data_IF_945243529766
#
_entry.id   IF_945243529766
#
_cell.length_a   1.000
_cell.length_b   1.000
_cell.length_c   1.000
_cell.angle_alpha   90.00
_cell.angle_beta   90.00
_cell.angle_gamma   90.00
#
_symmetry.space_group_name_H-M   'P 1'
#
loop_
_entity.id
_entity.type
_entity.pdbx_description
1 polymer ?
#
# COMPACT_ATOMS: atom_id res chain seq x y z
N UNK A 1 9.23 -0.14 23.43
CA UNK A 1 9.76 -0.11 21.95
C UNK A 1 10.46 0.91 21.61
N UNK A 2 11.97 0.73 21.37
CA UNK A 2 12.81 1.95 20.66
C UNK A 2 12.60 1.61 19.39
N UNK A 3 12.30 3.38 18.75
CA UNK A 3 12.41 2.99 17.33
C UNK A 3 13.33 2.22 16.97
N UNK A 4 13.19 1.87 15.91
CA UNK A 4 14.47 1.18 14.73
C UNK A 4 14.20 1.80 13.12
N UNK A 5 15.38 1.71 12.39
CA UNK A 5 15.44 2.31 11.51
C UNK A 5 15.27 0.98 10.59
N UNK A 6 14.60 1.55 9.13
CA UNK A 6 14.28 0.18 8.10
C UNK A 6 14.84 1.13 6.65
N UNK A 7 14.81 -0.04 5.98
CA UNK A 7 15.05 0.67 4.22
C UNK A 7 14.01 0.13 3.70
N UNK A 8 13.61 1.54 2.65
CA UNK A 8 12.65 1.54 1.79
C UNK A 8 12.77 1.59 0.27
N UNK A 9 12.12 0.60 -0.16
CA UNK A 9 12.96 0.51 -1.84
C UNK A 9 11.76 0.75 -2.54
N UNK A 10 12.34 1.75 -3.53
CA UNK A 10 11.78 2.62 -4.34
C UNK A 10 12.07 2.10 -5.68
N UNK A 11 11.14 2.13 -7.04
CA UNK A 11 11.75 1.84 -8.15
C UNK A 11 11.40 2.84 -9.16
N UNK A 12 11.77 3.77 -9.95
CA UNK A 12 11.99 4.55 -11.06
C UNK A 12 11.71 3.98 -12.69
N UNK A 13 10.80 4.28 -13.27
CA UNK A 13 10.97 4.34 -14.87
C UNK A 13 10.57 5.85 -15.07
N UNK A 14 11.85 6.25 -16.07
CA UNK A 14 12.15 7.23 -16.69
C UNK A 14 11.01 7.69 -17.37
N UNK A 15 10.90 8.80 -17.22
CA UNK A 15 9.86 9.75 -18.15
C UNK A 15 10.04 9.82 -19.85
N UNK A 16 9.60 9.20 -21.10
CA UNK A 16 9.99 8.92 -22.02
C UNK A 16 10.37 10.67 -23.22
N UNK A 17 9.14 11.50 -22.54
CA UNK A 17 9.44 12.72 -22.73
C UNK A 17 9.72 13.66 -21.40
N UNK A 18 10.96 14.49 -21.80
CA UNK A 18 11.39 15.20 -20.77
C UNK A 18 10.94 16.51 -21.03
N UNK A 19 10.06 17.39 -19.67
CA UNK A 19 9.40 18.50 -19.62
C UNK A 19 9.39 19.07 -18.48
N UNK A 20 9.25 19.99 -17.61
CA UNK A 20 8.85 20.85 -16.55
C UNK A 20 8.52 19.72 -15.62
N UNK A 21 7.67 18.90 -16.33
CA UNK A 21 6.42 17.89 -15.35
C UNK A 21 7.09 16.93 -14.75
N UNK A 22 8.61 16.40 -15.34
CA UNK A 22 9.23 15.38 -14.74
C UNK A 22 9.77 15.57 -13.90
N UNK A 23 10.28 16.78 -13.06
CA UNK A 23 10.71 17.17 -11.77
C UNK A 23 9.80 16.29 -10.67
N UNK A 24 8.46 16.37 -11.07
CA UNK A 24 7.55 15.96 -9.76
C UNK A 24 7.60 14.65 -10.23
N UNK A 25 7.87 13.76 -9.24
CA UNK A 25 7.56 11.78 -9.12
C UNK A 25 6.00 11.86 -9.76
N UNK A 26 5.33 10.90 -10.27
CA UNK A 26 4.41 10.60 -10.42
C UNK A 26 4.64 8.83 -9.41
N UNK A 27 3.42 9.02 -8.47
CA UNK A 27 3.71 7.69 -7.78
C UNK A 27 2.62 6.98 -8.15
N UNK A 28 2.51 5.96 -8.93
CA UNK A 28 1.98 4.86 -9.60
C UNK A 28 2.62 4.21 -10.53
N UNK A 29 2.31 2.45 -10.75
CA UNK A 29 1.23 2.16 -10.20
C UNK A 29 1.51 0.90 -8.80
N UNK A 30 0.41 1.04 -8.01
CA UNK A 30 0.21 -0.27 -7.60
C UNK A 30 -1.16 -1.10 -7.30
N UNK A 31 -1.02 -2.57 -7.45
CA UNK A 31 -2.13 -3.08 -7.16
C UNK A 31 -2.08 -2.70 -5.57
N UNK A 32 -3.86 -2.76 -5.32
CA UNK A 32 -4.95 -2.84 -4.31
C UNK A 32 -4.02 -3.94 -2.96
N UNK A 33 -4.68 -3.17 -2.16
CA UNK A 33 -4.10 -4.02 -0.57
C UNK A 33 -4.87 -3.45 0.67
N UNK A 34 -4.14 -3.16 2.20
CA UNK A 34 -3.11 -3.23 1.99
C UNK A 34 -2.10 -4.80 1.60
N UNK A 35 -0.93 -4.50 0.89
CA UNK A 35 0.20 -5.71 0.53
C UNK A 35 0.70 -5.71 -0.73
N UNK A 36 0.15 -4.60 -1.29
CA UNK A 36 0.47 -4.79 -3.00
C UNK A 36 2.27 -4.00 -3.18
N UNK A 37 2.59 -4.30 -3.82
CA UNK A 37 4.58 -4.28 -3.85
C UNK A 37 4.30 -3.28 -5.69
N UNK A 38 4.75 -2.23 -5.53
CA UNK A 38 4.70 -1.25 -6.27
C UNK A 38 5.76 -1.56 -7.04
N UNK A 39 6.53 -1.93 -6.43
CA UNK A 39 7.90 -2.17 -7.28
C UNK A 39 7.32 -3.19 -8.57
N UNK A 40 7.00 -4.68 -8.07
CA UNK A 40 6.24 -5.61 -8.66
C UNK A 40 4.92 -5.37 -9.72
N UNK A 41 4.58 -4.07 -9.56
CA UNK A 41 3.83 -3.70 -10.94
C UNK A 41 4.39 -2.88 -11.75
N UNK A 42 5.21 -1.95 -11.41
CA UNK A 42 6.71 -1.39 -12.73
C UNK A 42 7.59 -2.71 -13.27
N UNK A 43 7.40 -3.52 -12.49
CA UNK A 43 8.13 -4.46 -13.47
C UNK A 43 7.70 -5.43 -14.09
N UNK A 44 6.17 -6.02 -13.63
CA UNK A 44 5.75 -7.15 -14.30
C UNK A 44 4.13 -6.77 -14.79
N UNK A 45 3.75 -5.77 -14.56
CA UNK A 45 2.08 -5.06 -15.26
C UNK A 45 2.75 -4.02 -15.90
N UNK A 46 4.00 -4.10 -16.44
CA UNK A 46 4.17 -3.48 -17.92
C UNK A 46 3.67 -2.18 -18.41
N UNK A 47 3.93 -1.14 -17.15
CA UNK A 47 3.35 0.42 -17.02
C UNK A 47 4.29 1.10 -18.44
N UNK A 48 3.25 1.37 -19.05
CA UNK A 48 3.24 2.41 -20.18
C UNK A 48 3.02 4.05 -19.36
N UNK A 49 4.64 4.28 -19.43
CA UNK A 49 4.69 5.82 -19.48
C UNK A 49 3.92 6.89 -20.08
N UNK A 50 3.56 6.20 -21.60
CA UNK A 50 2.89 7.09 -23.14
C UNK A 50 1.14 6.24 -22.63
N UNK A 51 0.91 5.77 -21.86
CA UNK A 51 -0.67 5.79 -21.74
C UNK A 51 -0.70 6.72 -20.17
N UNK A 52 -0.02 6.87 -19.34
CA UNK A 52 0.03 7.54 -17.69
C UNK A 52 0.57 8.81 -17.95
N UNK A 53 0.14 9.60 -18.26
CA UNK A 53 0.65 10.91 -18.74
C UNK A 53 1.86 11.50 -18.95
N UNK A 54 1.13 10.74 -20.43
CA UNK A 54 1.55 10.92 -21.65
C UNK A 54 3.14 10.92 -22.08
N UNK A 55 3.93 10.30 -21.31
CA UNK A 55 5.67 10.12 -20.66
C UNK A 55 5.91 10.98 -20.48
N UNK A 56 5.44 12.02 -20.16
CA UNK A 56 5.98 13.33 -19.19
C UNK A 56 6.78 13.32 -17.85
N UNK A 57 6.19 11.82 -17.28
CA UNK A 57 6.25 11.92 -15.41
C UNK A 57 7.29 10.81 -15.64
N UNK A 58 8.42 10.69 -14.53
CA UNK A 58 8.99 9.65 -13.62
C UNK A 58 7.51 8.98 -13.28
N UNK A 59 7.54 7.80 -13.68
CA UNK A 59 6.64 6.50 -13.03
C UNK A 59 7.29 6.14 -11.53
N UNK A 60 6.91 6.34 -10.50
CA UNK A 60 7.93 6.09 -9.16
C UNK A 60 6.31 4.61 -8.53
N UNK A 61 7.06 3.58 -8.29
CA UNK A 61 6.26 2.34 -7.56
C UNK A 61 7.50 2.09 -6.11
N UNK A 62 6.70 1.90 -5.34
CA UNK A 62 7.72 1.06 -3.75
C UNK A 62 6.55 0.22 -3.46
N UNK A 63 7.57 -0.46 -2.10
CA UNK A 63 6.89 -1.32 -1.55
C UNK A 63 6.82 -0.57 -0.24
N UNK A 64 5.18 -0.20 0.35
CA UNK A 64 5.02 -0.15 1.69
C UNK A 64 5.84 -0.67 2.38
N UNK A 65 6.47 -0.14 3.94
CA UNK A 65 6.96 -0.96 5.13
C UNK A 65 6.07 -2.32 5.27
N UNK A 66 6.72 -3.01 5.17
CA UNK A 66 6.47 -4.56 5.56
C UNK A 66 6.20 -5.29 4.06
N UNK A 67 6.62 -4.94 3.23
CA UNK A 67 6.12 -5.22 1.88
C UNK A 67 7.43 -5.28 0.75
N UNK A 68 7.24 -6.10 0.22
CA UNK A 68 8.26 -6.23 -1.30
C UNK A 68 9.73 -6.57 -0.44
N UNK A 69 11.05 -5.68 -1.22
CA UNK A 69 12.23 -5.79 -0.98
C UNK A 69 12.16 -4.52 0.56
N UNK A 70 11.40 -4.21 0.67
CA UNK A 70 11.51 -3.33 1.87
C UNK A 70 10.73 -3.39 2.91
N UNK A 71 11.96 -3.16 4.23
CA UNK A 71 11.71 -3.61 5.89
C UNK A 71 10.88 -2.89 6.24
N UNK A 72 10.38 -3.41 7.69
CA UNK A 72 11.05 -4.56 8.32
C UNK A 72 9.99 -5.13 7.31
N UNK A 73 10.85 -6.64 7.60
CA UNK A 73 9.90 -8.47 7.57
C UNK A 73 8.67 -8.15 8.06
N UNK A 74 7.77 -8.66 7.68
CA UNK A 74 6.60 -8.82 8.52
C UNK A 74 5.94 -10.25 8.02
N UNK A 75 6.53 -11.40 8.58
CA UNK A 75 6.11 -12.50 8.25
C UNK A 75 5.38 -13.12 9.72
N UNK A 76 4.42 -13.31 9.38
CA UNK A 76 3.68 -14.13 10.93
C UNK A 76 4.22 -15.44 11.31
N UNK A 77 4.28 -16.52 10.04
CA UNK A 77 4.59 -17.40 10.23
C UNK A 77 5.99 -17.53 9.45
N UNK A 78 7.31 -17.28 9.55
CA UNK A 78 8.14 -17.32 8.33
C UNK A 78 9.07 -18.79 8.55
N UNK A 79 8.49 -19.41 9.91
CA UNK A 79 9.19 -20.92 9.83
C UNK A 79 7.67 -21.96 9.37
N UNK A 80 7.11 -21.18 9.03
CA UNK A 80 5.24 -22.55 8.76
C UNK A 80 4.56 -22.09 7.96
N UNK A 81 5.26 -22.35 6.65
CA UNK A 81 4.66 -21.88 5.16
C UNK A 81 3.27 -22.43 4.85
N UNK A 82 3.45 -23.88 5.60
CA UNK A 82 1.90 -24.67 5.71
C UNK A 82 0.67 -23.85 6.60
N UNK A 83 1.17 -22.92 7.58
CA UNK A 83 0.07 -21.97 8.30
C UNK A 83 -0.07 -21.55 7.30
N UNK A 84 0.67 -20.71 6.84
CA UNK A 84 0.47 -19.44 6.03
C UNK A 84 -0.80 -19.69 4.73
N UNK A 85 -0.11 -20.57 3.86
CA UNK A 85 -1.46 -21.36 2.94
C UNK A 85 -2.41 -21.69 3.27
N UNK A 86 -2.54 -22.05 4.56
CA UNK A 86 -3.91 -22.74 5.43
C UNK A 86 -4.64 -21.10 5.70
N UNK A 87 -3.89 -20.19 5.79
CA UNK A 87 -4.62 -19.08 6.21
C UNK A 87 -5.18 -18.09 4.78
N UNK A 88 -4.02 -18.13 4.16
CA UNK A 88 -4.74 -17.73 2.68
C UNK A 88 -5.79 -18.57 1.95
N UNK A 89 -6.13 -19.85 2.07
CA UNK A 89 -6.88 -20.62 1.85
C UNK A 89 -8.44 -19.78 2.67
N UNK A 90 -8.30 -19.70 3.64
CA UNK A 90 -9.17 -19.92 4.80
C UNK A 90 -9.76 -18.05 4.44
N UNK A 91 -8.78 -17.33 4.24
CA UNK A 91 -9.39 -15.70 4.20
C UNK A 91 -9.84 -15.63 2.98
N UNK A 92 -9.20 -16.36 1.86
CA UNK A 92 -10.34 -15.80 1.29
C UNK A 92 -10.99 -16.81 0.36
N UNK A 93 -12.14 -17.66 1.25
CA UNK A 93 -12.95 -18.99 0.90
C UNK A 93 -13.45 -18.39 -0.60
N UNK A 94 -14.38 -19.73 -1.28
CA UNK A 94 -15.08 -19.17 -1.91
C UNK A 94 -16.47 -19.00 -1.47
N UNK A 95 -16.89 -17.86 -1.70
CA UNK A 95 -18.25 -17.40 -1.26
C UNK A 95 -19.39 -17.85 -1.96
N UNK A 96 -19.61 -19.38 -1.42
CA UNK A 96 -20.95 -19.78 -2.03
C UNK A 96 -21.71 -20.23 -1.17
N UNK A 97 -23.02 -20.28 -1.73
CA UNK A 97 -24.11 -20.84 -1.06
C UNK A 97 -24.41 -21.93 -0.22
N UNK A 98 -23.31 -23.00 -0.94
CA UNK A 98 -22.88 -24.55 -0.36
C UNK A 98 -23.49 -24.58 1.15
N UNK A 99 -23.18 -23.83 1.99
CA UNK A 99 -23.15 -24.30 3.10
C UNK A 99 -23.84 -22.54 3.97
N UNK A 100 -24.75 -22.97 5.06
CA UNK A 100 -25.16 -21.73 5.43
C UNK A 100 -23.95 -21.53 6.49
N UNK A 101 -23.32 -22.26 7.11
CA UNK A 101 -21.69 -21.94 8.27
C UNK A 101 -20.59 -21.41 7.80
N UNK A 102 -20.83 -21.22 6.22
CA UNK A 102 -19.28 -20.85 5.84
C UNK A 102 -18.85 -19.27 6.71
N UNK A 103 -19.90 -18.18 6.41
CA UNK A 103 -19.31 -17.22 6.98
C UNK A 103 -19.09 -16.97 8.76
N UNK A 104 -19.88 -18.01 9.32
CA UNK A 104 -19.67 -18.24 10.59
C UNK A 104 -18.42 -19.03 10.76
N UNK A 105 -17.90 -19.93 10.18
CA UNK A 105 -16.75 -20.58 10.33
C UNK A 105 -15.58 -19.59 10.07
N UNK A 106 -15.79 -18.60 8.76
CA UNK A 106 -14.53 -17.68 8.26
C UNK A 106 -14.23 -17.10 9.44
N UNK A 107 -15.77 -16.76 10.33
CA UNK A 107 -15.40 -15.41 11.24
C UNK A 107 -14.62 -16.19 12.64
N UNK A 108 -15.17 -17.34 12.94
CA UNK A 108 -14.06 -18.04 14.07
C UNK A 108 -13.00 -18.34 13.91
N UNK A 109 -12.63 -18.62 12.67
CA UNK A 109 -11.03 -18.23 12.13
C UNK A 109 -10.27 -17.51 12.25
N UNK A 110 -11.01 -15.88 12.27
CA UNK A 110 -9.96 -15.18 12.40
C UNK A 110 -9.21 -14.53 13.63
N UNK A 111 -9.73 -15.03 14.83
CA UNK A 111 -9.10 -14.98 16.24
C UNK A 111 -8.17 -15.79 16.48
N UNK A 112 -8.28 -17.13 15.96
CA UNK A 112 -7.20 -18.09 15.80
C UNK A 112 -5.77 -17.62 15.38
N UNK A 113 -5.96 -16.97 13.79
CA UNK A 113 -4.88 -16.26 13.18
C UNK A 113 -4.68 -15.46 13.55
N UNK A 114 -5.18 -14.61 14.47
CA UNK A 114 -5.08 -13.04 14.71
C UNK A 114 -4.00 -13.28 16.23
N UNK A 115 -4.27 -14.06 16.81
CA UNK A 115 -3.54 -15.03 18.15
C UNK A 115 -2.13 -15.27 17.94
N UNK A 116 -2.02 -16.06 16.65
CA UNK A 116 -1.15 -17.11 16.05
C UNK A 116 0.24 -16.17 15.32
N UNK A 117 -0.17 -14.72 15.32
CA UNK A 117 0.82 -13.69 14.55
C UNK A 117 1.40 -13.22 15.99
N UNK A 118 2.65 -13.55 15.79
CA UNK A 118 3.52 -12.86 17.13
C UNK A 118 3.57 -11.62 17.21
N UNK A 119 4.00 -11.10 18.65
CA UNK A 119 4.06 -9.94 18.52
C UNK A 119 5.05 -9.11 18.33
N UNK A 120 6.34 -10.28 18.51
CA UNK A 120 7.68 -9.95 17.67
C UNK A 120 7.43 -10.22 15.69
N UNK A 121 6.60 -9.85 15.55
CA UNK A 121 6.53 -10.05 13.58
C UNK A 121 7.03 -8.55 13.78
N UNK A 122 8.35 -8.64 12.65
CA UNK A 122 9.16 -7.54 11.76
C UNK A 122 10.48 -7.37 12.88
N UNK A 123 10.58 -8.64 13.19
CA UNK A 123 12.23 -8.28 14.02
C UNK A 123 11.93 -8.93 15.65
N UNK A 124 13.18 -8.89 16.27
CA UNK A 124 13.03 -9.16 18.06
C UNK A 124 12.85 -8.04 18.58
N UNK A 125 12.30 -6.92 17.94
CA UNK A 125 11.73 -5.67 18.69
C UNK A 125 10.48 -4.98 18.37
N UNK A 126 9.43 -5.82 17.69
CA UNK A 126 8.41 -6.07 17.64
C UNK A 126 7.70 -4.33 16.53
N UNK A 127 8.63 -4.49 15.62
CA UNK A 127 8.52 -3.39 14.67
C UNK A 127 7.57 -3.66 13.54
N UNK A 128 6.98 -4.23 13.34
CA UNK A 128 5.93 -4.21 12.65
C UNK A 128 4.75 -3.43 13.73
N UNK A 129 4.51 -3.27 14.88
CA UNK A 129 3.66 -2.15 15.41
C UNK A 129 3.85 -0.59 14.93
N UNK A 130 5.14 -0.49 13.93
CA UNK A 130 5.26 0.92 13.16
C UNK A 130 5.07 0.56 11.64
N UNK A 131 4.52 -0.93 11.16
CA UNK A 131 4.21 -1.00 9.67
C UNK A 131 2.70 0.00 10.28
N UNK A 132 2.25 0.96 9.35
CA UNK A 132 1.28 1.69 9.80
C UNK A 132 1.13 3.04 8.14
N UNK A 133 -0.28 2.95 7.53
CA UNK A 133 -0.37 4.29 6.78
C UNK A 133 0.24 5.63 7.13
N UNK A 134 0.43 5.82 8.12
CA UNK A 134 1.52 7.19 8.70
C UNK A 134 2.44 7.15 8.59
N UNK A 135 3.33 5.91 8.75
CA UNK A 135 4.73 5.81 8.44
C UNK A 135 4.79 5.56 7.19
N UNK A 136 3.90 4.91 6.30
CA UNK A 136 4.18 4.61 5.49
C UNK A 136 3.67 5.75 4.22
N UNK A 137 3.07 7.05 5.05
CA UNK A 137 3.25 8.44 4.12
C UNK A 137 4.12 9.48 4.62
N UNK A 138 5.00 9.13 5.84
CA UNK A 138 6.70 9.67 6.15
C UNK A 138 7.37 9.11 4.90
N UNK A 139 6.93 7.85 4.45
CA UNK A 139 8.08 7.42 3.77
C UNK A 139 8.05 7.88 2.37
N UNK A 140 7.06 8.23 1.85
CA UNK A 140 6.36 9.59 0.51
C UNK A 140 7.22 10.04 0.77
N UNK A 141 6.99 11.16 1.86
CA UNK A 141 7.73 12.44 1.92
C UNK A 141 9.43 12.19 1.93
N UNK A 142 9.90 11.74 2.60
CA UNK A 142 11.20 11.25 3.19
C UNK A 142 12.09 11.05 1.18
N UNK A 143 11.07 10.25 0.31
CA UNK A 143 11.68 10.03 -1.14
C UNK A 143 11.18 11.46 -1.51
N UNK A 144 10.33 11.77 -0.99
CA UNK A 144 10.18 13.60 -1.95
C UNK A 144 11.80 14.23 -1.88
N UNK A 145 11.43 14.70 -0.66
CA UNK A 145 13.03 15.38 0.18
C UNK A 145 14.12 15.06 -0.29
N UNK A 146 14.30 13.63 -0.46
CA UNK A 146 15.28 12.87 -1.40
C UNK A 146 15.70 13.16 -2.88
N UNK A 147 14.67 13.53 -3.59
CA UNK A 147 14.25 14.14 -4.67
C UNK A 147 14.41 15.15 -5.17
N UNK A 148 14.28 16.00 -4.51
CA UNK A 148 14.19 17.62 -3.90
C UNK A 148 15.96 17.88 -3.97
N UNK A 149 16.55 17.32 -2.85
CA UNK A 149 17.63 17.33 -2.54
C UNK A 149 18.77 16.78 -3.87
N UNK A 150 18.43 16.04 -4.53
CA UNK A 150 18.99 15.45 -5.95
C UNK A 150 19.02 16.11 -6.83
N UNK A 151 17.95 16.63 -7.45
CA UNK A 151 17.58 17.23 -8.23
C UNK A 151 17.76 19.27 -8.55
N UNK A 152 18.02 19.35 -6.58
CA UNK A 152 17.41 20.75 -6.57
C UNK A 152 16.36 21.76 -6.93
N UNK A 153 15.36 20.91 -7.59
CA UNK A 153 14.03 20.90 -7.28
C UNK A 153 13.14 21.62 -6.36
N UNK A 154 13.04 21.93 -5.24
CA UNK A 154 12.32 22.28 -4.10
C UNK A 154 10.99 22.75 -3.86
N UNK A 155 10.35 22.93 -5.41
CA UNK A 155 9.62 23.02 -5.43
C UNK A 155 8.23 21.90 -6.08
N UNK A 156 9.54 20.39 -5.80
CA UNK A 156 8.58 19.62 -6.10
C UNK A 156 7.67 19.03 -5.55
N UNK A 157 6.63 18.49 -5.82
CA UNK A 157 5.22 18.17 -5.00
C UNK A 157 5.13 16.54 -5.30
N UNK A 158 4.13 15.56 -4.76
CA UNK A 158 3.72 14.33 -5.06
C UNK A 158 2.88 14.72 -5.91
N UNK A 159 2.72 14.17 -7.37
CA UNK A 159 2.11 13.70 -8.19
C UNK A 159 1.70 12.05 -7.98
N UNK A 160 0.10 11.87 -7.50
CA UNK A 160 -0.07 10.66 -7.06
C UNK A 160 -1.56 10.16 -7.47
N UNK A 161 -1.50 8.87 -8.03
CA UNK A 161 -2.83 7.94 -8.70
C UNK A 161 -3.06 6.88 -7.89
N UNK A 162 -3.60 6.49 -7.31
CA UNK A 162 -4.04 5.02 -6.51
C UNK A 162 -5.23 5.01 -6.70
N UNK A 163 -5.76 3.16 -6.25
CA UNK A 163 -6.88 2.94 -5.96
C UNK A 163 -6.74 2.19 -4.61
N UNK A 164 -7.98 2.06 -4.45
CA UNK A 164 -8.39 1.02 -3.10
C UNK A 164 -8.02 1.53 -1.62
N UNK A 165 -6.52 0.52 -1.05
CA UNK A 165 -5.94 1.29 0.37
C UNK A 165 -4.83 2.40 -0.15
N UNK A 166 -4.62 2.59 -1.63
CA UNK A 166 -3.61 3.87 -2.27
C UNK A 166 -4.95 5.19 -1.74
N UNK A 167 -5.99 4.83 -1.38
CA UNK A 167 -6.66 5.95 -1.40
C UNK A 167 -6.68 6.81 -0.10
N UNK A 168 -7.00 5.73 0.84
CA UNK A 168 -6.77 6.11 2.15
C UNK A 168 -5.39 6.53 2.90
N UNK A 169 -4.32 6.06 2.03
CA UNK A 169 -2.92 6.21 2.01
C UNK A 169 -2.53 7.80 1.39
N UNK A 170 -3.35 8.13 0.55
CA UNK A 170 -3.01 9.50 0.03
C UNK A 170 -3.96 10.69 0.69
N UNK A 171 -4.97 10.21 1.28
CA UNK A 171 -5.69 11.22 2.34
C UNK A 171 -4.99 11.48 3.27
N UNK A 172 -4.16 10.63 4.05
CA UNK A 172 -3.23 9.97 5.11
C UNK A 172 -2.29 11.08 4.61
N UNK A 173 -1.37 11.20 3.98
CA UNK A 173 -0.64 11.91 3.00
C UNK A 173 -1.23 13.23 3.10
N UNK A 174 -2.06 13.93 2.62
CA UNK A 174 -2.45 15.04 2.01
C UNK A 174 -2.62 15.57 3.88
N UNK A 175 -3.27 14.85 4.34
CA UNK A 175 -3.92 15.44 6.16
C UNK A 175 -2.45 15.82 7.12
N UNK A 176 -1.20 15.28 6.87
CA UNK A 176 -0.02 15.17 7.56
C UNK A 176 0.83 16.16 6.79
N UNK A 177 0.89 15.99 5.51
CA UNK A 177 2.39 17.06 4.71
C UNK A 177 1.22 17.31 3.49
N UNK A 178 0.22 18.77 4.02
CA UNK A 178 -0.16 18.96 2.43
C UNK A 178 0.64 20.30 1.61
N UNK A 179 1.60 20.98 2.23
CA UNK A 179 2.62 21.95 1.89
C UNK A 179 3.45 20.77 0.50
N UNK A 180 3.44 19.06 0.86
CA UNK A 180 3.92 18.33 -0.74
C UNK A 180 2.91 17.53 -1.51
N UNK A 181 1.59 18.39 -1.27
CA UNK A 181 0.61 18.08 -2.38
C UNK A 181 0.41 18.82 -3.99
N UNK A 182 0.82 17.40 -5.09
CA UNK A 182 0.97 18.44 -6.22
C UNK A 182 -0.26 17.76 -6.17
N UNK A 183 -0.75 17.22 -7.55
CA UNK A 183 -1.79 16.47 -8.32
C UNK A 183 -2.12 15.42 -7.74
N UNK A 184 -3.47 14.92 -7.25
CA UNK A 184 -3.77 13.56 -6.39
C UNK A 184 -5.18 13.17 -7.24
N UNK A 185 -4.85 12.17 -7.56
CA UNK A 185 -6.61 11.15 -7.90
C UNK A 185 -6.85 9.95 -7.43
N UNK A 186 -7.39 9.77 -6.53
CA UNK A 186 -7.91 8.82 -5.63
C UNK A 186 -9.54 7.96 -6.33
N UNK A 187 -8.87 6.68 -6.14
CA UNK A 187 -10.13 5.88 -7.25
C UNK A 187 -10.40 4.35 -6.67
N UNK A 188 -11.61 4.40 -6.52
CA UNK A 188 -12.59 3.20 -5.39
C UNK A 188 -11.97 3.81 -4.14
N UNK A 189 -12.36 4.57 -3.71
CA UNK A 189 -12.44 5.68 -2.14
C UNK A 189 -12.37 4.88 -1.05
N UNK A 190 -11.49 4.86 -0.34
CA UNK A 190 -11.78 3.64 1.36
C UNK A 190 -12.23 4.53 1.95
N UNK A 191 -13.77 4.53 2.71
CA UNK A 191 -13.92 5.27 4.05
C UNK A 191 -12.69 5.20 5.09
N UNK A 192 -11.96 6.26 5.13
CA UNK A 192 -11.14 6.51 5.99
C UNK A 192 -11.33 6.51 7.68
N UNK A 193 -12.51 6.73 7.80
CA UNK A 193 -12.79 6.59 9.35
C UNK A 193 -13.40 5.43 9.35
N UNK A 194 -14.14 4.72 8.84
CA UNK A 194 -14.50 3.35 8.95
C UNK A 194 -13.21 2.44 8.64
N UNK A 195 -12.32 2.72 7.65
CA UNK A 195 -10.85 2.10 7.79
C UNK A 195 -9.97 2.08 9.99
N UNK A 196 -9.85 3.57 9.90
CA UNK A 196 -8.98 3.35 10.92
C UNK A 196 -9.63 3.19 12.19
N UNK A 197 -10.76 3.20 12.41
CA UNK A 197 -11.84 2.74 13.72
C UNK A 197 -11.64 0.85 13.09
N UNK A 198 -10.91 0.42 12.05
CA UNK A 198 -10.88 -1.39 11.94
C UNK A 198 -12.42 -1.65 12.08
N UNK A 199 -13.20 -0.57 10.74
CA UNK A 199 -14.62 -1.40 11.10
C UNK A 199 -14.73 -2.17 9.61
N UNK A 200 -14.28 -2.07 8.51
CA UNK A 200 -13.84 -2.28 7.59
C UNK A 200 -15.96 -2.77 6.87
N UNK A 201 -17.04 -1.81 7.24
CA UNK A 201 -18.31 -2.06 6.54
C UNK A 201 -18.72 -1.10 5.66
N UNK A 202 -18.55 -0.07 5.33
CA UNK A 202 -18.66 0.85 4.25
C UNK A 202 -17.81 0.72 2.99
N UNK A 203 -17.06 -0.24 2.85
CA UNK A 203 -15.98 -0.24 1.69
C UNK A 203 -16.83 -1.15 0.47
N UNK A 204 -17.50 -2.26 0.67
CA UNK A 204 -18.84 -2.89 -0.12
C UNK A 204 -19.75 -2.48 -0.35
N UNK A 205 -20.66 -0.80 0.16
CA UNK A 205 -21.90 -1.28 0.11
C UNK A 205 -22.51 -1.34 -1.35
N UNK A 206 -21.74 -0.91 -2.62
CA UNK A 206 -22.77 -0.97 -3.62
C UNK A 206 -22.15 -2.27 -4.24
N UNK A 207 -21.53 -3.37 -3.74
CA UNK A 207 -21.04 -4.45 -4.14
C UNK A 207 -21.99 -5.32 -4.95
N UNK A 208 -23.50 -5.05 -3.99
CA UNK A 208 -24.65 -6.24 -4.48
C UNK A 208 -24.92 -5.63 -5.59
N UNK A 209 -25.01 -4.52 -5.72
CA UNK A 209 -26.11 -3.28 -6.77
C UNK A 209 -25.18 -4.02 -8.43
N UNK A 210 -23.72 -3.96 -8.21
CA UNK A 210 -23.00 -4.03 -9.44
C UNK A 210 -23.36 -5.71 -9.97
N UNK A 211 -23.82 -7.08 -9.14
CA UNK A 211 -23.73 -8.04 -9.30
C UNK A 211 -25.20 -8.29 -9.84
N UNK A 212 -26.14 -7.17 -9.48
CA UNK A 212 -27.73 -7.58 -10.12
C UNK A 212 -27.82 -6.70 -11.25
#
# INVERSE_FOLDING_TARGET
>A
MTPGTTAIVFIRLSATKVTGATSSPLIYPVSGGPGGSGIDAVLSQGVDPTQIGQGQHNIVGFGPHGISRSGPVVDSWPDYPEVRAQFEQMYYPEISNAFSTLTGTQFAATEPFGKACPPTVGGSNGTAAYVRTPAVARDMLSYLQTEQAATGHYDTKLWYYRWSYGTVLGATFTRLFPGYVGRMVLDGVVDGEDYYSLGWKSNLYDADKAIN
#
